data_IF_325563209696
#
_entry.id   IF_325563209696
#
_cell.length_a   1.000
_cell.length_b   1.000
_cell.length_c   1.000
_cell.angle_alpha   90.00
_cell.angle_beta   90.00
_cell.angle_gamma   90.00
#
_symmetry.space_group_name_H-M   'P 1'
#
loop_
_entity.id
_entity.type
_entity.pdbx_description
1 polymer ?
#
# COMPACT_ATOMS: atom_id res chain seq x y z
N UNK A 1 16.50 7.29 13.55
CA UNK A 1 15.32 6.16 13.38
C UNK A 1 14.11 7.11 13.49
N UNK A 2 13.12 6.59 12.35
CA UNK A 2 12.14 7.59 12.58
C UNK A 2 10.71 6.86 14.06
N UNK A 3 10.20 7.33 14.88
CA UNK A 3 9.24 7.02 15.75
C UNK A 3 8.06 6.76 15.54
N UNK A 4 6.79 6.46 16.14
CA UNK A 4 5.39 5.83 15.65
C UNK A 4 5.03 7.32 14.90
N UNK A 5 4.91 8.28 16.09
CA UNK A 5 4.64 10.08 15.71
C UNK A 5 5.10 10.61 14.18
N UNK A 6 6.05 10.48 14.60
CA UNK A 6 6.73 10.91 13.12
C UNK A 6 6.14 10.36 11.72
N UNK A 7 6.17 9.10 11.52
CA UNK A 7 5.27 8.60 10.62
C UNK A 7 4.19 9.05 10.53
N UNK A 8 3.02 8.47 11.47
CA UNK A 8 1.71 9.26 11.45
C UNK A 8 1.82 10.40 10.70
N UNK A 9 2.69 11.49 11.26
CA UNK A 9 2.84 12.86 10.74
C UNK A 9 3.13 13.04 9.31
N UNK A 10 3.86 11.92 8.85
CA UNK A 10 4.28 12.05 7.43
C UNK A 10 3.35 11.18 6.78
N UNK A 11 2.64 10.04 7.31
CA UNK A 11 0.88 9.47 6.47
C UNK A 11 0.10 10.74 6.22
N UNK A 12 -0.12 11.83 7.66
CA UNK A 12 -0.89 12.79 7.41
C UNK A 12 -0.73 14.06 6.30
N UNK A 13 0.31 13.64 6.49
CA UNK A 13 0.82 15.25 5.41
C UNK A 13 0.93 14.71 3.68
N UNK A 14 1.00 13.15 3.30
CA UNK A 14 1.12 12.81 2.68
C UNK A 14 -0.66 12.73 1.98
N UNK A 15 -1.51 12.62 2.62
CA UNK A 15 -2.95 12.95 2.71
C UNK A 15 -3.36 14.52 2.47
N UNK A 16 -2.19 15.11 2.68
CA UNK A 16 -2.41 16.44 2.34
C UNK A 16 -3.57 17.35 3.90
N UNK A 17 -3.50 16.75 4.52
CA UNK A 17 -4.46 16.91 5.90
C UNK A 17 -3.65 17.83 7.30
N UNK A 18 -4.65 18.77 7.65
CA UNK A 18 -4.33 19.39 9.03
C UNK A 18 -4.65 18.74 10.07
N UNK A 19 -3.81 19.11 11.17
CA UNK A 19 -4.23 18.20 12.51
C UNK A 19 -5.49 17.83 12.68
N UNK A 20 -6.03 19.60 12.81
CA UNK A 20 -7.58 19.29 12.95
C UNK A 20 -8.52 18.32 11.89
N UNK A 21 -8.26 18.30 10.69
CA UNK A 21 -9.13 17.20 9.68
C UNK A 21 -8.63 15.56 9.89
N UNK A 22 -7.91 15.41 10.45
CA UNK A 22 -7.12 14.62 10.59
C UNK A 22 -8.08 13.95 11.93
N UNK A 23 -7.81 14.72 12.70
CA UNK A 23 -8.58 14.17 14.44
C UNK A 23 -9.97 14.03 14.00
N UNK A 24 -10.49 15.14 13.16
CA UNK A 24 -12.06 15.00 12.69
C UNK A 24 -12.78 13.15 11.82
N UNK A 25 -11.30 12.93 10.95
CA UNK A 25 -11.63 11.84 10.27
C UNK A 25 -11.91 10.74 11.10
N UNK A 26 -11.07 10.60 12.02
CA UNK A 26 -10.63 9.42 12.91
C UNK A 26 -11.32 9.64 14.64
N UNK A 27 -12.54 10.46 14.54
CA UNK A 27 -13.29 11.09 15.55
C UNK A 27 -12.74 11.38 16.93
N UNK A 28 -11.79 12.32 16.78
CA UNK A 28 -10.50 12.29 18.35
C UNK A 28 -10.75 13.96 17.89
N UNK A 29 -9.37 14.65 19.07
CA UNK A 29 -9.38 15.71 19.38
C UNK A 29 -8.18 16.23 18.22
N UNK A 30 -8.02 17.17 17.85
CA UNK A 30 -6.60 18.05 17.76
C UNK A 30 -5.64 18.06 18.54
N UNK A 31 -5.66 18.21 19.99
CA UNK A 31 -4.66 17.70 20.98
C UNK A 31 -4.15 16.12 21.31
N UNK A 32 -5.31 15.39 21.14
CA UNK A 32 -4.82 13.99 20.78
C UNK A 32 -4.06 13.58 19.67
N UNK A 33 -4.30 14.29 18.35
CA UNK A 33 -3.49 14.41 17.10
C UNK A 33 -1.80 14.63 17.33
N UNK A 34 -1.73 16.02 18.23
CA UNK A 34 -0.18 16.55 18.50
C UNK A 34 0.27 15.49 19.32
N UNK A 35 -0.22 15.33 20.42
CA UNK A 35 0.35 14.37 21.31
C UNK A 35 0.84 13.09 20.71
N UNK A 36 -0.21 12.86 19.85
CA UNK A 36 0.15 10.86 18.77
C UNK A 36 1.83 11.47 17.97
N UNK A 37 1.47 12.60 17.58
CA UNK A 37 2.62 13.25 16.13
C UNK A 37 3.84 13.50 17.10
N UNK A 38 3.53 13.87 18.37
CA UNK A 38 5.45 14.03 19.55
C UNK A 38 5.61 12.90 20.06
N UNK A 39 4.97 11.96 20.30
CA UNK A 39 4.96 10.98 20.57
C UNK A 39 4.37 10.80 22.21
N UNK A 40 3.74 12.03 22.95
CA UNK A 40 3.51 11.84 24.16
C UNK A 40 2.53 10.73 24.30
N UNK A 41 1.61 10.37 23.49
CA UNK A 41 1.05 8.69 23.33
C UNK A 41 0.65 8.31 22.00
N UNK A 42 -0.29 7.01 22.12
CA UNK A 42 -0.44 6.52 20.24
C UNK A 42 -1.78 6.41 20.60
N UNK A 43 -1.69 6.11 19.29
CA UNK A 43 -3.32 5.59 18.49
C UNK A 43 -4.08 4.21 19.30
N UNK A 44 -5.13 4.12 19.74
CA UNK A 44 -5.40 2.97 20.13
C UNK A 44 -5.84 2.13 18.82
N UNK A 45 -5.83 0.58 19.11
CA UNK A 45 -6.02 -0.07 18.05
C UNK A 45 -7.44 0.07 17.20
N UNK A 46 -8.76 0.77 17.96
CA UNK A 46 -9.80 1.60 17.08
C UNK A 46 -9.51 2.03 16.20
N UNK A 47 -8.66 3.47 16.68
CA UNK A 47 -8.17 4.50 15.92
C UNK A 47 -6.96 4.00 15.08
N UNK A 48 -6.26 2.99 15.27
CA UNK A 48 -5.34 2.52 14.13
C UNK A 48 -6.53 1.98 13.11
N UNK A 49 -7.51 1.22 13.24
CA UNK A 49 -8.46 0.61 12.26
C UNK A 49 -9.57 1.76 11.57
N UNK A 50 -9.77 2.77 12.09
CA UNK A 50 -10.08 3.86 11.53
C UNK A 50 -9.22 4.66 10.80
N UNK A 51 -8.05 4.69 11.05
CA UNK A 51 -6.68 5.23 10.13
C UNK A 51 -6.97 4.22 8.96
N UNK A 52 -6.85 3.08 9.17
CA UNK A 52 -6.47 2.04 7.76
C UNK A 52 -7.86 2.01 6.78
N UNK A 53 -9.09 2.29 7.59
CA UNK A 53 -10.44 2.79 6.91
C UNK A 53 -10.13 4.02 5.46
N UNK A 54 -9.63 4.94 6.35
CA UNK A 54 -9.45 6.48 5.55
C UNK A 54 -8.20 6.31 4.46
N UNK A 55 -7.52 5.36 4.51
CA UNK A 55 -6.48 5.10 3.37
C UNK A 55 -5.14 5.40 3.84
N UNK A 56 -4.88 5.14 5.26
CA UNK A 56 -3.19 5.23 5.86
C UNK A 56 -2.66 3.83 6.25
N UNK A 57 -1.28 4.19 5.28
CA UNK A 57 -0.78 3.41 5.67
C UNK A 57 -0.09 2.56 7.36
N UNK A 58 -0.93 2.11 7.85
CA UNK A 58 -1.11 1.97 9.38
C UNK A 58 0.11 0.55 9.72
N UNK A 59 0.95 -0.12 8.26
CA UNK A 59 1.82 -1.00 8.98
C UNK A 59 2.80 -0.01 8.71
N UNK A 60 3.34 0.93 7.91
CA UNK A 60 4.57 1.65 8.30
C UNK A 60 3.92 2.71 9.39
N UNK A 61 3.07 3.45 9.52
CA UNK A 61 2.84 3.81 11.13
C UNK A 61 3.41 3.11 12.11
N UNK A 62 3.14 2.09 12.95
CA UNK A 62 3.47 0.50 13.50
C UNK A 62 5.01 0.41 13.16
N UNK A 63 5.47 -0.10 12.01
CA UNK A 63 6.79 -0.80 11.72
C UNK A 63 7.86 0.17 10.95
N UNK A 64 7.26 0.94 10.24
CA UNK A 64 8.01 1.86 9.33
C UNK A 64 8.33 1.19 8.25
N UNK A 65 7.70 0.00 7.54
CA UNK A 65 7.88 -0.87 6.56
C UNK A 65 6.54 -0.73 6.11
N UNK A 66 6.65 0.07 4.78
CA UNK A 66 5.48 0.25 3.84
C UNK A 66 4.46 -0.80 3.28
N UNK A 67 3.50 -0.95 3.61
CA UNK A 67 2.40 -2.12 3.23
C UNK A 67 2.98 -2.05 1.48
N UNK A 68 3.60 -2.51 0.73
CA UNK A 68 3.95 -2.88 -0.96
C UNK A 68 4.89 -1.83 -0.84
N UNK A 69 6.26 -1.52 -0.62
CA UNK A 69 7.34 -1.40 -1.58
C UNK A 69 7.31 -2.69 -2.42
N UNK A 70 6.83 -3.02 -3.36
CA UNK A 70 7.52 -4.02 -4.33
C UNK A 70 8.73 -4.12 -4.28
N UNK A 71 9.53 -5.64 -4.22
CA UNK A 71 11.07 -5.12 -5.30
C UNK A 71 10.66 -4.27 -6.31
N UNK A 72 11.95 -3.25 -6.56
CA UNK A 72 11.96 -2.51 -7.64
C UNK A 72 11.41 -3.22 -8.88
N UNK A 73 10.56 -3.22 -9.53
CA UNK A 73 10.27 -4.08 -10.54
C UNK A 73 11.76 -4.17 -11.65
N UNK A 74 11.83 -5.19 -11.97
CA UNK A 74 12.68 -5.43 -12.91
C UNK A 74 12.53 -4.62 -13.43
N UNK A 75 13.45 -4.03 -14.60
CA UNK A 75 13.28 -2.98 -16.25
C UNK A 75 12.20 -4.00 -17.37
N UNK A 76 12.25 -5.17 -16.97
CA UNK A 76 11.31 -5.87 -18.09
C UNK A 76 9.84 -5.96 -17.17
N UNK A 77 9.42 -5.97 -16.10
CA UNK A 77 8.30 -5.37 -15.25
C UNK A 77 7.58 -4.39 -15.42
N UNK A 78 9.11 -3.32 -15.41
CA UNK A 78 8.57 -1.89 -15.24
C UNK A 78 8.08 -1.16 -16.68
N UNK A 79 8.90 -1.70 -17.80
CA UNK A 79 8.72 -1.59 -19.42
C UNK A 79 7.21 -2.27 -19.69
N UNK A 80 7.15 -3.15 -19.03
CA UNK A 80 5.52 -3.92 -19.50
C UNK A 80 4.60 -3.07 -18.44
N UNK A 81 4.55 -2.69 -17.71
CA UNK A 81 3.43 -1.96 -17.21
C UNK A 81 3.27 -0.63 -17.92
N UNK A 82 4.31 -0.27 -18.00
CA UNK A 82 4.42 0.96 -18.93
C UNK A 82 3.78 0.91 -20.04
N UNK A 83 4.42 0.38 -20.87
CA UNK A 83 3.39 0.25 -22.07
C UNK A 83 1.86 -0.70 -21.62
N UNK A 84 1.66 -1.73 -21.17
CA UNK A 84 0.16 -1.74 -20.61
C UNK A 84 -0.22 -0.46 -20.53
N UNK A 85 -0.03 0.40 -19.88
CA UNK A 85 -0.82 2.01 -19.21
C UNK A 85 -1.17 2.79 -20.51
N UNK A 86 -0.43 2.57 -21.52
CA UNK A 86 -0.57 3.33 -22.62
C UNK A 86 -1.58 2.82 -23.53
N UNK A 87 -1.74 1.51 -23.33
CA UNK A 87 -2.40 0.79 -24.30
C UNK A 87 -4.04 1.55 -24.46
N UNK A 88 -4.55 1.13 -25.78
CA UNK A 88 -6.35 1.14 -25.40
C UNK A 88 -7.34 -0.16 -24.85
N UNK A 89 -8.51 0.11 -24.38
CA UNK A 89 -8.97 -0.49 -23.77
C UNK A 89 -9.03 -1.88 -24.49
N UNK A 90 -9.02 -2.00 -26.15
CA UNK A 90 -9.28 -3.30 -26.85
C UNK A 90 -7.64 -4.22 -26.71
N UNK A 91 -6.97 -3.29 -26.56
CA UNK A 91 -5.54 -3.91 -26.09
C UNK A 91 -4.77 -4.30 -25.12
N UNK A 92 -5.67 -3.27 -24.25
CA UNK A 92 -5.17 -4.25 -22.52
C UNK A 92 -6.12 -5.34 -22.46
N UNK A 93 -7.75 -5.47 -23.04
CA UNK A 93 -8.35 -7.12 -22.80
C UNK A 93 -7.73 -7.91 -23.93
N UNK A 94 -6.80 -7.69 -24.47
CA UNK A 94 -6.15 -8.60 -25.47
C UNK A 94 -4.55 -9.08 -24.88
N UNK A 95 -4.18 -8.10 -23.82
CA UNK A 95 -3.17 -8.76 -23.78
C UNK A 95 -2.97 -9.07 -22.07
N UNK A 96 -4.29 -8.92 -21.41
CA UNK A 96 -5.05 -9.58 -20.29
C UNK A 96 -5.59 -11.72 -20.69
N UNK A 97 -6.09 -11.22 -21.39
CA UNK A 97 -6.04 -12.83 -22.33
C UNK A 97 -5.21 -13.51 -22.42
N UNK A 98 -4.30 -13.15 -22.98
CA UNK A 98 -2.53 -13.46 -23.51
C UNK A 98 -2.52 -14.02 -22.22
N UNK A 99 -2.23 -12.87 -20.97
CA UNK A 99 -1.04 -13.34 -19.93
C UNK A 99 -1.94 -14.33 -19.04
N UNK A 100 -3.53 -14.71 -19.02
CA UNK A 100 -4.41 -15.74 -18.47
C UNK A 100 -3.92 -17.27 -18.99
N UNK A 101 -3.75 -16.93 -20.23
CA UNK A 101 -3.63 -18.27 -21.14
C UNK A 101 -2.02 -19.04 -21.05
N UNK A 102 -1.30 -17.83 -21.16
CA UNK A 102 0.18 -18.18 -21.01
C UNK A 102 0.51 -18.76 -19.69
N UNK A 103 -0.23 -18.00 -18.46
CA UNK A 103 0.37 -17.71 -17.04
C UNK A 103 -0.55 -19.28 -16.29
N UNK A 104 -1.77 -20.08 -17.05
CA UNK A 104 -2.05 -21.51 -16.85
C UNK A 104 -1.50 -22.47 -17.39
N UNK A 105 -0.44 -22.31 -18.67
CA UNK A 105 0.33 -23.31 -19.02
C UNK A 105 1.34 -23.56 -18.67
N UNK A 106 1.63 -23.46 -17.37
CA UNK A 106 3.24 -23.35 -16.46
C UNK A 106 3.09 -24.57 -15.34
N UNK A 107 2.08 -25.14 -15.01
CA UNK A 107 1.30 -26.10 -14.19
C UNK A 107 1.59 -27.47 -14.55
N UNK A 108 1.96 -28.43 -15.49
CA UNK A 108 2.10 -29.30 -15.98
C UNK A 108 3.21 -29.82 -17.14
N UNK A 109 4.73 -29.79 -16.21
CA UNK A 109 5.69 -30.81 -16.37
C UNK A 109 6.49 -31.37 -15.62
N UNK A 110 5.71 -31.66 -14.32
CA UNK A 110 7.06 -32.60 -13.80
C UNK A 110 6.01 -34.05 -13.05
N UNK A 111 5.41 -34.81 -13.89
CA UNK A 111 5.72 -36.06 -13.51
C UNK A 111 5.17 -37.36 -14.88
N UNK A 112 6.51 -37.85 -15.42
CA UNK A 112 6.56 -39.08 -15.62
C UNK A 112 7.91 -39.74 -16.37
N UNK A 113 8.34 -40.16 -15.18
CA UNK A 113 9.82 -40.57 -15.12
C UNK A 113 10.25 -41.97 -14.07
N UNK A 114 9.68 -42.48 -14.97
CA UNK A 114 10.17 -44.36 -14.00
C UNK A 114 9.51 -45.10 -12.78
N UNK A 115 9.39 -46.14 -13.12
CA UNK A 115 8.60 -47.20 -12.34
C UNK A 115 8.58 -48.45 -12.66
#
# INVERSE_FOLDING_TARGET
MSDLGSRLKQEREAQELSQPDLAQLVGTTRRTVIAWEKGDSSPTGVQLSSLAKNGFDVLYILTGERAGEPEPLKPDESALLDNYRHLCDEQREAVFRVSEVMSAGTKQEKNFSQG
#
